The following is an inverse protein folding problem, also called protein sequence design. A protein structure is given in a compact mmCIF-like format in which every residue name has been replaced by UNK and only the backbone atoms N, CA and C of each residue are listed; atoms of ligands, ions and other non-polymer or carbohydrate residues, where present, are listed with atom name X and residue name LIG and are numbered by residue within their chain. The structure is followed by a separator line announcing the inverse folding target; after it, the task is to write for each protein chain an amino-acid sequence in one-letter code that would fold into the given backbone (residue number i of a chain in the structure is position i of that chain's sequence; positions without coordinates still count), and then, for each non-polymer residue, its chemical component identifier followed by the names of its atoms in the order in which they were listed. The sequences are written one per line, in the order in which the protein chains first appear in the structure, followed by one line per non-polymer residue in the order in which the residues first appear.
data_IF_574708647687
#
_entry.id   IF_574708647687
#
_cell.length_a   1.000
_cell.length_b   1.000
_cell.length_c   1.000
_cell.angle_alpha   90.00
_cell.angle_beta   90.00
_cell.angle_gamma   90.00
#
_symmetry.space_group_name_H-M   'P 1'
#
loop_
_entity.id
_entity.type
_entity.pdbx_description
1 polymer ?
#
# COMPACT_ATOMS: atom_id res chain seq x y z
N UNK A 1 4.63 -12.00 14.57
CA UNK A 1 2.73 -11.74 15.10
C UNK A 1 2.44 -12.30 14.00
N UNK A 2 0.97 -13.06 15.02
CA UNK A 2 0.34 -13.96 14.40
C UNK A 2 -0.90 -13.18 13.68
N UNK A 3 -1.60 -13.11 12.71
CA UNK A 3 -2.54 -12.09 12.07
C UNK A 3 -3.65 -13.02 12.54
N UNK A 4 -4.50 -12.38 13.04
CA UNK A 4 -6.19 -12.96 13.13
C UNK A 4 -6.92 -12.71 11.96
N UNK A 5 -7.62 -13.54 11.43
CA UNK A 5 -7.92 -13.78 10.11
C UNK A 5 -8.76 -12.22 9.59
N UNK A 6 -8.60 -12.08 8.16
CA UNK A 6 -9.64 -11.22 7.64
C UNK A 6 -11.10 -11.53 7.27
N UNK A 7 -11.36 -10.02 7.82
CA UNK A 7 -13.14 -9.92 7.60
C UNK A 7 -13.56 -9.81 5.78
N UNK A 8 -13.73 -10.30 4.86
CA UNK A 8 -14.11 -10.25 3.17
C UNK A 8 -15.55 -9.65 3.22
N UNK A 9 -15.76 -8.85 2.21
CA UNK A 9 -16.67 -8.48 1.54
C UNK A 9 -16.18 -8.25 -0.05
N UNK A 10 -17.47 -7.85 -0.96
CA UNK A 10 -17.33 -7.61 -1.80
C UNK A 10 -16.53 -6.04 -2.38
N UNK A 11 -15.34 -6.22 -2.78
CA UNK A 11 -14.38 -4.69 -2.50
C UNK A 11 -13.47 -4.29 -1.57
N UNK A 12 -13.57 -4.87 -0.52
CA UNK A 12 -13.13 -4.82 0.86
C UNK A 12 -12.58 -6.01 1.36
N UNK A 13 -11.30 -5.68 1.96
CA UNK A 13 -10.74 -6.74 3.25
C UNK A 13 -10.33 -5.96 4.21
N UNK A 14 -10.53 -6.29 5.45
CA UNK A 14 -9.86 -5.53 6.56
C UNK A 14 -9.30 -6.77 7.67
N UNK A 15 -8.56 -6.39 7.97
CA UNK A 15 -7.63 -7.01 8.96
C UNK A 15 -7.66 -6.44 10.62
N UNK A 16 -7.64 -7.35 11.80
CA UNK A 16 -7.79 -6.63 12.26
C UNK A 16 -6.67 -7.38 13.32
N UNK A 17 -5.48 -6.33 13.40
CA UNK A 17 -4.36 -6.93 14.82
C UNK A 17 -4.83 -7.41 15.73
N UNK A 18 -3.94 -8.31 16.70
CA UNK A 18 -4.15 -8.98 17.62
C UNK A 18 -4.03 -7.34 19.00
N UNK A 19 -4.07 -6.08 18.59
CA UNK A 19 -4.16 -5.30 19.44
C UNK A 19 -5.79 -4.73 19.37
N UNK A 20 -6.04 -4.83 18.74
CA UNK A 20 -7.99 -4.41 17.62
C UNK A 20 -7.35 -3.03 16.69
N UNK A 21 -6.27 -2.59 16.39
CA UNK A 21 -5.54 -1.64 15.27
C UNK A 21 -6.18 -2.84 13.81
N UNK A 22 -6.91 -1.67 12.98
CA UNK A 22 -7.11 -1.83 12.07
C UNK A 22 -6.26 -1.70 10.69
N UNK A 23 -6.44 -2.55 10.08
CA UNK A 23 -5.87 -2.21 8.36
C UNK A 23 -7.26 -2.78 7.37
N UNK A 24 -7.52 -1.73 6.67
CA UNK A 24 -9.04 -1.93 5.60
C UNK A 24 -8.18 -1.72 4.11
N UNK A 25 -8.19 -2.48 3.63
CA UNK A 25 -7.82 -2.61 1.92
C UNK A 25 -9.20 -1.87 0.98
N UNK A 26 -9.44 -1.75 -0.07
CA UNK A 26 -10.55 -1.50 -0.17
C UNK A 26 -10.04 -1.36 -2.09
N UNK A 27 -10.91 -2.41 -2.76
CA UNK A 27 -10.61 -2.74 -3.98
C UNK A 27 -10.25 -1.15 -4.97
N UNK A 28 -9.82 -0.75 -5.64
CA UNK A 28 -9.10 0.27 -6.18
C UNK A 28 -10.16 0.20 -7.47
N UNK A 29 -10.45 1.76 -8.49
CA UNK A 29 -11.48 1.38 -9.43
C UNK A 29 -10.22 1.96 -10.75
N UNK A 30 -10.81 2.09 -12.16
CA UNK A 30 -10.02 2.33 -13.27
C UNK A 30 -9.68 4.01 -13.34
N UNK A 31 -10.31 4.79 -12.62
CA UNK A 31 -10.46 5.71 -12.34
C UNK A 31 -9.46 6.32 -11.29
N UNK A 32 -8.75 6.01 -10.32
CA UNK A 32 -7.99 5.96 -8.96
C UNK A 32 -6.77 6.63 -9.33
N UNK A 33 -6.05 6.24 -10.41
CA UNK A 33 -4.86 7.19 -11.23
C UNK A 33 -5.07 8.46 -11.80
N UNK A 34 -6.13 8.58 -12.27
CA UNK A 34 -6.38 9.61 -12.93
C UNK A 34 -6.02 10.97 -12.80
N UNK A 35 -5.63 11.33 -11.66
CA UNK A 35 -4.56 12.38 -11.41
C UNK A 35 -3.47 12.29 -11.01
N UNK A 36 -2.53 11.06 -11.24
CA UNK A 36 -1.63 10.08 -11.40
C UNK A 36 -0.84 9.76 -12.73
N UNK A 37 -1.69 10.10 -13.72
CA UNK A 37 -1.15 9.59 -15.01
C UNK A 37 -0.04 10.77 -15.83
N UNK A 38 -0.06 11.77 -15.34
CA UNK A 38 0.71 12.79 -15.61
C UNK A 38 1.95 12.86 -14.60
N UNK A 39 1.91 12.18 -13.59
CA UNK A 39 2.53 12.58 -12.06
C UNK A 39 3.94 11.47 -12.34
N UNK A 40 4.90 12.05 -12.41
CA UNK A 40 6.64 11.38 -11.57
C UNK A 40 6.13 11.37 -10.48
N UNK A 41 6.25 10.11 -9.76
CA UNK A 41 6.41 9.63 -8.48
C UNK A 41 7.72 10.07 -7.78
N UNK A 42 8.00 10.30 -6.57
CA UNK A 42 8.97 10.76 -6.65
C UNK A 42 9.53 9.08 -5.07
N UNK A 43 10.42 8.36 -5.77
CA UNK A 43 10.80 7.88 -4.55
C UNK A 43 10.90 7.53 -3.50
N UNK A 44 10.50 6.89 -2.51
CA UNK A 44 11.30 6.96 -1.01
C UNK A 44 12.63 6.75 -0.71
N UNK A 45 13.01 5.67 -1.53
CA UNK A 45 14.63 5.80 -1.75
C UNK A 45 15.51 5.78 -3.04
N UNK A 46 16.61 6.73 -2.77
CA UNK A 46 17.37 7.41 -3.89
C UNK A 46 17.63 6.26 -4.82
N UNK A 47 17.50 6.51 -6.18
CA UNK A 47 17.96 5.31 -7.21
C UNK A 47 17.17 4.11 -7.57
N UNK A 48 16.13 4.38 -7.05
CA UNK A 48 14.79 3.42 -7.17
C UNK A 48 14.09 3.95 -8.05
N UNK A 49 13.60 3.55 -9.17
CA UNK A 49 12.51 3.95 -10.27
C UNK A 49 10.95 3.41 -9.48
N UNK A 50 10.60 4.68 -9.88
CA UNK A 50 9.31 4.37 -9.32
C UNK A 50 8.39 3.71 -10.00
N UNK A 51 7.04 3.14 -9.68
CA UNK A 51 6.56 3.01 -10.61
C UNK A 51 6.27 3.96 -11.98
N UNK A 52 5.98 3.10 -13.02
CA UNK A 52 5.54 4.08 -14.02
C UNK A 52 3.91 3.85 -14.23
N UNK A 53 3.27 5.03 -14.25
CA UNK A 53 1.85 4.85 -14.40
C UNK A 53 1.26 5.15 -15.23
N UNK A 54 2.20 4.88 -16.90
CA UNK A 54 1.59 5.02 -17.96
C UNK A 54 1.34 3.38 -18.26
N UNK A 55 1.76 2.42 -17.63
CA UNK A 55 1.38 1.20 -17.75
C UNK A 55 0.25 0.92 -17.27
N UNK A 56 -0.42 -0.39 -17.68
CA UNK A 56 -1.69 -0.88 -17.26
C UNK A 56 -1.37 -1.38 -15.66
N UNK A 57 -1.58 -0.76 -14.42
CA UNK A 57 -1.25 -1.07 -12.86
C UNK A 57 -2.32 -1.68 -11.92
N UNK A 58 -2.66 -2.18 -11.13
CA UNK A 58 -4.09 -2.45 -10.18
C UNK A 58 -3.88 -1.60 -8.74
N UNK A 59 -4.73 -0.67 -9.04
CA UNK A 59 -4.88 0.07 -7.73
C UNK A 59 -5.56 -0.46 -6.55
N UNK A 60 -4.96 0.09 -4.95
CA UNK A 60 -5.93 -0.12 -4.09
C UNK A 60 -6.17 0.86 -2.92
N UNK A 61 -6.75 0.99 -2.44
CA UNK A 61 -6.95 1.91 -1.37
C UNK A 61 -6.72 1.39 -0.15
N UNK A 62 -5.68 1.89 0.78
CA UNK A 62 -5.73 1.08 2.19
C UNK A 62 -6.00 2.69 3.43
N UNK A 63 -6.55 2.10 4.39
CA UNK A 63 -7.11 3.26 5.13
C UNK A 63 -6.46 2.20 6.31
N UNK A 64 -5.48 2.92 7.49
CA UNK A 64 -4.82 2.27 8.27
C UNK A 64 -4.46 3.98 9.19
N UNK A 65 -4.03 3.08 10.47
CA UNK A 65 -3.52 4.72 11.30
C UNK A 65 -2.17 4.06 11.98
N UNK A 66 -1.51 3.28 11.86
CA UNK A 66 -0.45 2.84 12.21
C UNK A 66 0.56 1.98 11.48
N UNK A 67 1.89 3.10 11.08
CA UNK A 67 2.74 3.13 10.35
C UNK A 67 3.56 1.50 10.65
N UNK A 68 3.44 1.62 11.94
CA UNK A 68 3.83 -0.57 11.87
C UNK A 68 3.23 -1.20 11.49
N UNK A 69 1.67 -1.29 11.58
CA UNK A 69 0.80 -2.30 11.02
C UNK A 69 0.93 -2.01 9.55
N UNK A 70 0.52 -1.66 9.21
CA UNK A 70 0.47 -0.75 7.72
C UNK A 70 1.87 -1.34 6.58
N UNK A 71 3.44 -1.01 7.54
CA UNK A 71 4.49 -1.47 6.78
C UNK A 71 4.82 -2.96 6.63
N UNK A 72 4.03 -3.45 8.35
CA UNK A 72 4.52 -4.77 8.47
C UNK A 72 3.49 -5.82 7.24
N UNK A 73 2.19 -5.04 7.40
CA UNK A 73 0.90 -6.03 6.30
C UNK A 73 1.09 -5.82 4.95
N UNK A 74 1.55 -4.75 4.65
CA UNK A 74 1.86 -4.35 3.12
C UNK A 74 3.55 -5.47 2.77
N UNK A 75 4.04 -5.62 3.44
CA UNK A 75 5.59 -6.08 3.23
C UNK A 75 4.88 -7.73 3.03
N UNK A 76 4.08 -8.20 4.04
CA UNK A 76 3.53 -9.24 3.67
C UNK A 76 2.53 -9.72 2.90
N UNK A 77 1.72 -8.42 2.40
CA UNK A 77 1.14 -8.76 0.55
C UNK A 77 1.93 -9.04 -0.09
N UNK A 78 3.08 -7.92 0.00
CA UNK A 78 4.43 -8.36 -0.93
C UNK A 78 4.94 -9.28 -1.26
N UNK A 79 5.29 -10.34 -0.39
CA UNK A 79 5.51 -11.79 -0.59
C UNK A 79 4.97 -12.63 -1.13
N UNK A 80 3.30 -12.51 -1.07
CA UNK A 80 2.15 -12.89 -1.70
C UNK A 80 1.57 -12.83 -3.22
N UNK A 81 1.55 -11.54 -3.39
CA UNK A 81 1.15 -11.10 -4.62
C UNK A 81 2.65 -10.65 -5.36
N UNK A 82 2.11 -11.36 -6.93
CA UNK A 82 3.15 -11.93 -7.67
C UNK A 82 3.51 -10.32 -8.55
N UNK A 83 4.92 -10.06 -9.02
CA UNK A 83 5.17 -8.58 -9.00
C UNK A 83 5.79 -7.92 -8.01
N UNK A 84 5.94 -6.31 -8.71
CA UNK A 84 6.51 -5.33 -7.98
C UNK A 84 5.11 -4.49 -7.04
N UNK A 85 5.04 -4.46 -5.66
CA UNK A 85 4.02 -3.97 -4.53
C UNK A 85 4.58 -2.65 -4.44
N UNK A 86 4.18 -1.67 -5.03
CA UNK A 86 4.25 -0.41 -4.31
C UNK A 86 3.33 0.31 -3.54
N UNK A 87 3.34 1.32 -2.41
CA UNK A 87 2.69 2.31 -1.45
C UNK A 87 3.11 3.76 -1.62
N UNK A 88 1.87 4.28 -1.90
CA UNK A 88 1.84 5.52 -1.71
C UNK A 88 1.15 6.20 -0.67
N UNK A 89 1.94 7.26 -0.37
CA UNK A 89 1.56 7.88 1.27
C UNK A 89 1.63 9.12 0.94
N UNK A 90 1.30 9.68 1.86
CA UNK A 90 0.04 11.06 1.59
C UNK A 90 0.64 12.33 1.21
N UNK A 91 2.25 12.16 0.95
CA UNK A 91 2.60 13.25 -0.10
C UNK A 91 3.51 12.58 -1.03
N UNK A 92 2.53 11.45 -1.58
CA UNK A 92 2.80 11.77 -3.01
C UNK A 92 4.26 10.81 -3.22
N UNK A 93 4.96 10.12 -1.87
CA UNK A 93 6.13 9.06 -2.14
C UNK A 93 5.68 8.06 -2.42
N UNK A 94 6.38 7.19 -3.17
CA UNK A 94 6.56 6.05 -4.05
C UNK A 94 7.15 5.24 -2.81
N UNK A 95 6.83 4.06 -2.37
CA UNK A 95 7.56 2.71 -1.19
C UNK A 95 7.82 1.60 -2.02
N UNK A 96 8.54 1.16 -1.88
CA UNK A 96 8.60 -0.23 -1.64
C UNK A 96 8.06 -1.02 -0.99
N UNK A 97 6.91 -1.68 -1.26
CA UNK A 97 6.34 -2.38 -0.62
C UNK A 97 7.27 -3.13 0.80
N UNK A 98 8.15 -3.63 0.22
CA UNK A 98 9.48 -4.63 1.22
C UNK A 98 10.33 -3.85 1.96
N UNK A 99 10.13 -2.37 1.58
CA UNK A 99 11.40 -1.94 2.29
C UNK A 99 10.72 -0.19 2.53
N UNK A 100 9.49 -0.08 3.07
CA UNK A 100 8.49 0.90 4.22
C UNK A 100 9.08 1.29 5.47
N UNK A 101 9.70 2.28 5.43
CA UNK A 101 9.94 2.49 6.86
C UNK A 101 8.89 3.19 7.56
N UNK A 102 8.41 2.22 8.79
CA UNK A 102 7.26 2.75 9.56
C UNK A 102 7.66 4.23 10.35
N UNK A 103 8.78 4.88 10.78
CA UNK A 103 9.22 6.07 11.30
C UNK A 103 9.12 7.22 10.08
N UNK A 104 8.76 7.03 8.79
CA UNK A 104 9.23 8.19 7.78
C UNK A 104 7.50 7.87 6.92
N UNK A 105 7.11 7.12 6.74
CA UNK A 105 5.96 7.17 6.15
C UNK A 105 4.98 7.76 6.58
N UNK A 106 4.03 8.68 5.70
CA UNK A 106 3.04 9.54 5.88
C UNK A 106 1.43 8.98 5.44
N UNK A 107 0.82 8.51 6.41
CA UNK A 107 -0.48 7.31 6.25
C UNK A 107 -1.85 8.66 5.67
#
# INVERSE_FOLDING_TARGET
MALLGADLAPGVAQLTAPDGHLFTLYAGTPDDLADYRDVTLVPATPGLEAPNLALPVSTAYVECRWEDLFATTVAHLADHVPGQLWALDSNDVAWDARAIDPWRILL
#
